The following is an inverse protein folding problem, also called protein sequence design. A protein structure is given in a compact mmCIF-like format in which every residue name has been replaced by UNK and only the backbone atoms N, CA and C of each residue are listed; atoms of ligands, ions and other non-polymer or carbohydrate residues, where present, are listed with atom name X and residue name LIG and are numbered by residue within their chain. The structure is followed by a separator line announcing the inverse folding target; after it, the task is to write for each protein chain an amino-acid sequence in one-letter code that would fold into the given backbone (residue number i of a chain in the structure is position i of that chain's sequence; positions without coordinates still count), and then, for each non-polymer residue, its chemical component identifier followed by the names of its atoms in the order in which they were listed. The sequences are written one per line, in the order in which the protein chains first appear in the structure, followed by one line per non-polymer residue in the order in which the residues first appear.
data_IF_354684923405
#
_entry.id   IF_354684923405
#
_cell.length_a   1.000
_cell.length_b   1.000
_cell.length_c   1.000
_cell.angle_alpha   90.00
_cell.angle_beta   90.00
_cell.angle_gamma   90.00
#
_symmetry.space_group_name_H-M   'P 1'
#
loop_
_entity.id
_entity.type
_entity.pdbx_description
1 polymer ?
#
# COMPACT_ATOMS: atom_id res chain seq x y z
N UNK A 1 -9.20 17.44 2.49
CA UNK A 1 -9.10 17.13 0.94
C UNK A 1 -9.99 16.77 0.41
N UNK A 2 -10.87 17.26 -0.32
CA UNK A 2 -11.67 17.33 -1.53
C UNK A 2 -11.90 15.71 -2.15
N UNK A 3 -13.10 15.20 -2.41
CA UNK A 3 -12.82 14.59 -3.67
C UNK A 3 -12.16 14.74 -5.26
N UNK A 4 -11.97 15.95 -5.33
CA UNK A 4 -11.34 15.81 -7.02
C UNK A 4 -10.04 15.88 -7.18
N UNK A 5 -9.78 16.86 -5.49
CA UNK A 5 -8.09 16.44 -5.52
C UNK A 5 -7.74 14.63 -5.26
N UNK A 6 -8.27 14.01 -4.25
CA UNK A 6 -7.89 13.13 -4.02
C UNK A 6 -8.10 11.84 -5.51
N UNK A 7 -8.71 12.15 -6.43
CA UNK A 7 -9.00 11.46 -7.41
C UNK A 7 -7.86 12.45 -8.13
N UNK A 8 -7.57 13.31 -8.62
CA UNK A 8 -6.41 13.73 -9.13
C UNK A 8 -5.10 13.15 -8.72
N UNK A 9 -4.67 13.11 -7.50
CA UNK A 9 -3.75 12.39 -6.85
C UNK A 9 -3.59 10.52 -7.50
N UNK A 10 -5.43 9.73 -7.62
CA UNK A 10 -5.19 8.54 -7.63
C UNK A 10 -4.94 8.88 -9.37
N UNK A 11 -4.70 9.61 -10.23
CA UNK A 11 -4.93 9.59 -11.88
C UNK A 11 -3.65 9.48 -11.63
N UNK A 12 -2.91 10.22 -10.93
CA UNK A 12 -1.02 11.04 -11.04
C UNK A 12 -0.19 9.44 -10.23
N UNK A 13 -0.69 8.83 -9.49
CA UNK A 13 -0.57 7.69 -9.33
C UNK A 13 -0.43 6.55 -10.11
N UNK A 14 -1.74 6.34 -11.11
CA UNK A 14 -1.73 5.51 -11.81
C UNK A 14 -0.22 5.66 -13.11
N UNK A 15 -0.44 6.50 -13.21
CA UNK A 15 0.08 7.34 -14.35
C UNK A 15 1.84 6.79 -14.11
N UNK A 16 2.24 7.34 -13.17
CA UNK A 16 3.42 7.24 -12.91
C UNK A 16 3.44 5.31 -12.29
N UNK A 17 2.52 4.68 -12.13
CA UNK A 17 2.83 3.35 -11.81
C UNK A 17 3.07 2.50 -13.07
N UNK A 18 2.08 2.95 -14.34
CA UNK A 18 2.20 2.95 -15.78
C UNK A 18 3.97 2.79 -16.38
N UNK A 19 4.51 3.57 -15.42
CA UNK A 19 5.62 4.30 -15.71
C UNK A 19 6.83 3.46 -15.03
N UNK A 20 6.07 2.63 -14.30
CA UNK A 20 7.08 1.84 -13.10
C UNK A 20 8.03 3.10 -12.11
N UNK A 21 7.54 3.78 -11.85
CA UNK A 21 7.66 4.87 -10.95
C UNK A 21 7.27 4.74 -9.74
N UNK A 22 7.72 3.93 -9.08
CA UNK A 22 6.42 3.55 -8.03
C UNK A 22 6.95 4.30 -6.43
N UNK A 23 8.34 5.10 -6.89
CA UNK A 23 8.91 5.85 -5.62
C UNK A 23 8.20 7.22 -5.63
N UNK A 24 7.89 7.49 -6.59
CA UNK A 24 7.25 8.71 -6.69
C UNK A 24 5.50 8.82 -6.55
N UNK A 25 5.23 7.76 -6.83
CA UNK A 25 3.90 7.08 -6.61
C UNK A 25 3.42 7.17 -5.34
N UNK A 26 4.17 6.50 -4.40
CA UNK A 26 4.59 6.10 -2.97
C UNK A 26 4.55 7.43 -2.43
N UNK A 27 5.11 8.63 -2.80
CA UNK A 27 5.37 10.01 -2.48
C UNK A 27 3.92 10.43 -2.78
N UNK A 28 3.07 10.49 -3.61
CA UNK A 28 1.94 11.11 -3.97
C UNK A 28 0.75 10.66 -2.81
N UNK A 29 1.12 9.23 -2.74
CA UNK A 29 0.34 8.45 -1.30
C UNK A 29 0.47 8.60 -0.35
N UNK A 30 1.72 9.05 0.02
CA UNK A 30 1.71 9.66 1.61
C UNK A 30 1.30 10.62 1.92
N UNK A 31 0.31 12.28 0.47
CA UNK A 31 -0.22 12.98 1.33
C UNK A 31 -1.47 13.10 1.43
N UNK A 32 -2.29 11.51 1.08
CA UNK A 32 -3.31 10.94 1.35
C UNK A 32 -3.29 10.51 2.80
N UNK A 33 -4.78 10.38 3.60
CA UNK A 33 -4.81 10.05 4.71
C UNK A 33 -5.72 9.10 4.05
N UNK A 34 -5.00 8.04 3.91
CA UNK A 34 -5.89 6.60 3.63
C UNK A 34 -6.88 6.41 5.09
N UNK A 35 -6.63 6.46 6.48
CA UNK A 35 -7.64 6.35 7.53
C UNK A 35 -9.27 6.88 7.10
N UNK A 36 -9.11 7.78 5.99
CA UNK A 36 -10.46 8.28 5.59
C UNK A 36 -11.03 7.62 4.54
N UNK A 37 -10.40 6.87 3.62
CA UNK A 37 -10.58 6.53 2.65
C UNK A 37 -11.57 4.97 2.68
N UNK A 38 -12.38 4.79 2.77
CA UNK A 38 -13.50 3.68 2.63
C UNK A 38 -13.44 2.61 1.32
N UNK A 39 -12.66 2.96 0.22
CA UNK A 39 -12.78 2.18 -0.87
C UNK A 39 -11.77 1.12 -0.71
N UNK A 40 -12.01 -0.17 -0.51
CA UNK A 40 -11.44 -1.30 0.08
C UNK A 40 -10.42 -1.45 -1.81
N UNK A 41 -10.47 -1.50 -2.56
CA UNK A 41 -9.93 -1.42 -3.55
C UNK A 41 -8.79 -0.38 -3.77
N UNK A 42 -9.18 0.90 -3.47
CA UNK A 42 -8.09 1.80 -3.73
C UNK A 42 -6.86 1.51 -2.50
N UNK A 43 -7.56 1.03 -0.96
CA UNK A 43 -6.68 0.94 -0.54
C UNK A 43 -5.52 -0.79 -0.43
N UNK A 44 -5.91 -1.03 -1.76
CA UNK A 44 -5.44 -2.79 -2.22
C UNK A 44 -3.88 -2.34 -2.83
N UNK A 45 -4.85 -1.48 -3.66
CA UNK A 45 -4.13 -0.45 -4.83
C UNK A 45 -2.62 -0.10 -4.25
N UNK A 46 -2.93 1.18 -3.56
CA UNK A 46 -2.05 1.93 -2.75
C UNK A 46 -0.92 0.82 -1.72
N UNK A 47 -1.45 -0.41 -1.43
CA UNK A 47 -0.69 -1.26 -0.68
C UNK A 47 0.46 -2.03 -1.95
N UNK A 48 -0.31 -1.99 -3.10
CA UNK A 48 0.92 -2.45 -4.26
C UNK A 48 1.88 -1.64 -4.61
N UNK A 49 1.62 -0.14 -4.72
CA UNK A 49 2.12 1.11 -4.51
C UNK A 49 3.55 0.95 -3.66
N UNK A 50 3.33 0.54 -2.43
CA UNK A 50 3.81 1.13 -1.24
C UNK A 50 4.95 -0.12 -1.69
N UNK A 51 4.54 -1.29 -1.71
CA UNK A 51 5.23 -2.66 -1.83
C UNK A 51 6.57 -2.84 -3.15
N UNK A 52 5.97 -1.96 -4.40
CA UNK A 52 6.67 -1.78 -5.52
C UNK A 52 7.50 -1.04 -5.13
N UNK A 53 7.59 -0.07 -4.51
CA UNK A 53 8.55 1.20 -3.92
C UNK A 53 9.76 0.23 -2.63
N UNK A 54 9.16 -0.41 -2.36
CA UNK A 54 9.81 -1.71 -1.50
C UNK A 54 9.37 -0.64 0.30
N UNK A 55 8.64 0.18 0.22
CA UNK A 55 8.26 0.31 1.21
C UNK A 55 7.12 -0.53 2.00
N UNK A 56 7.24 -1.60 2.58
CA UNK A 56 6.57 -2.71 3.24
C UNK A 56 5.93 -2.16 4.36
N UNK A 57 6.31 -1.49 4.86
CA UNK A 57 5.66 -0.97 6.58
C UNK A 57 4.52 0.02 5.97
N UNK A 58 4.25 0.39 5.66
CA UNK A 58 3.47 1.75 4.38
C UNK A 58 2.41 0.64 3.79
N UNK A 59 2.98 0.06 3.23
CA UNK A 59 2.17 -1.05 2.61
C UNK A 59 1.26 -2.34 2.98
N UNK A 60 1.97 -2.66 4.34
CA UNK A 60 1.65 -3.66 5.55
C UNK A 60 -0.08 -3.10 6.23
N UNK A 61 0.54 -1.60 6.51
CA UNK A 61 -0.34 -0.80 7.06
C UNK A 61 -1.86 -0.51 6.51
N UNK A 62 -2.05 -0.53 5.10
CA UNK A 62 -2.92 -0.34 4.72
C UNK A 62 -3.35 -1.17 4.14
N UNK A 63 -2.82 -2.46 3.83
CA UNK A 63 -3.10 -3.49 3.69
C UNK A 63 -4.14 -4.23 4.67
N UNK A 64 -3.75 -3.79 5.55
CA UNK A 64 -4.50 -4.26 7.04
C UNK A 64 -5.87 -3.14 7.43
N UNK A 65 -5.65 -1.87 6.71
CA UNK A 65 -6.93 -1.35 6.67
C UNK A 65 -7.72 -1.65 5.81
N UNK A 66 -7.30 -2.22 4.52
CA UNK A 66 -8.13 -3.06 3.92
C UNK A 66 -9.29 -3.81 3.98
N UNK A 67 -7.96 -5.02 4.90
CA UNK A 67 -8.78 -6.13 5.77
C UNK A 67 -9.20 -5.65 7.09
N UNK A 68 -9.68 -5.14 7.74
CA UNK A 68 -10.62 -4.13 8.60
C UNK A 68 -11.89 -4.11 8.03
N UNK A 69 -11.95 -3.33 6.79
CA UNK A 69 -12.92 -3.05 6.21
C UNK A 69 -13.64 -4.18 5.16
N UNK A 70 -12.85 -5.18 4.96
CA UNK A 70 -13.64 -6.41 4.31
C UNK A 70 -12.80 -7.34 4.71
N UNK A 71 -12.65 -8.32 6.02
CA UNK A 71 -12.40 -9.67 6.28
C UNK A 71 -12.38 -10.29 5.76
N UNK A 72 -13.24 -10.71 4.87
CA UNK A 72 -12.96 -12.12 4.18
C UNK A 72 -12.45 -12.40 2.61
N UNK A 73 -11.80 -10.60 2.32
CA UNK A 73 -11.15 -10.34 1.22
C UNK A 73 -9.72 -11.80 0.96
N UNK A 74 -10.01 -12.42 0.43
CA UNK A 74 -8.76 -13.64 0.30
C UNK A 74 -7.55 -13.23 -0.21
N UNK A 75 -7.75 -12.30 -1.14
CA UNK A 75 -6.33 -11.23 -2.01
C UNK A 75 -5.93 -10.24 -1.16
N UNK A 76 -6.85 -9.82 0.24
CA UNK A 76 -5.85 -8.91 0.58
C UNK A 76 -5.15 -9.73 1.65
N UNK A 77 -5.69 -10.94 2.04
CA UNK A 77 -4.90 -11.76 3.07
C UNK A 77 -4.03 -12.24 2.34
N UNK A 78 -3.80 -12.75 1.62
CA UNK A 78 -2.83 -13.75 0.88
C UNK A 78 -1.49 -11.65 0.32
N UNK A 79 -2.00 -10.65 0.17
CA UNK A 79 -0.99 -9.76 0.07
C UNK A 79 -0.39 -9.63 1.14
N UNK A 80 -1.20 -9.82 2.58
CA UNK A 80 -0.72 -8.87 3.61
C UNK A 80 0.40 -10.26 4.20
N UNK A 81 0.29 -11.23 3.76
CA UNK A 81 1.39 -12.66 4.23
C UNK A 81 2.33 -12.18 3.58
N UNK A 82 2.75 -12.18 2.02
CA UNK A 82 3.34 -11.62 1.15
C UNK A 82 4.40 -10.39 1.42
N UNK A 83 3.76 -9.25 2.13
CA UNK A 83 4.43 -8.31 2.54
C UNK A 83 5.07 -8.16 3.77
N UNK A 84 4.26 -8.78 4.29
CA UNK A 84 4.61 -9.51 5.84
C UNK A 84 5.84 -10.44 5.51
N UNK A 85 6.12 -11.32 4.68
CA UNK A 85 7.42 -11.84 4.41
C UNK A 85 8.59 -11.43 4.13
N UNK A 86 8.24 -10.05 3.00
CA UNK A 86 9.41 -9.08 2.38
C UNK A 86 9.56 -8.10 3.63
N UNK A 87 8.61 -7.87 4.48
CA UNK A 87 9.25 -7.06 5.97
C UNK A 87 10.46 -7.78 6.65
N UNK A 88 9.68 -9.24 6.88
CA UNK A 88 10.68 -10.26 7.48
C UNK A 88 12.02 -10.64 6.97
N UNK A 89 12.10 -10.20 5.84
CA UNK A 89 13.14 -10.82 5.18
C UNK A 89 14.25 -9.84 4.82
N UNK A 90 13.80 -8.11 4.73
CA UNK A 90 14.17 -7.08 4.64
C UNK A 90 14.96 -6.65 5.65
N UNK A 91 14.20 -6.32 6.98
CA UNK A 91 14.37 -5.56 8.15
C UNK A 91 14.40 -6.68 9.53
N UNK A 92 14.10 -7.70 9.24
CA UNK A 92 13.24 -8.22 10.58
C UNK A 92 14.37 -9.89 10.53
N UNK A 93 15.26 -10.24 9.64
CA UNK A 93 15.57 -11.05 9.45
C UNK A 93 17.32 -11.39 10.27
N UNK A 94 17.81 -9.82 10.73
CA UNK A 94 18.97 -10.39 11.47
C UNK A 94 18.34 -10.13 12.85
N UNK A 95 17.23 -9.79 13.29
CA UNK A 95 17.00 -9.75 14.65
C UNK A 95 16.47 -11.27 14.58
N UNK A 96 16.15 -11.92 14.10
CA UNK A 96 15.01 -13.50 14.28
C UNK A 96 16.70 -14.46 14.17
N UNK A 97 17.65 -13.52 13.67
CA UNK A 97 19.07 -14.64 13.75
C UNK A 97 20.29 -14.05 14.75
N UNK A 98 19.70 -13.07 15.62
CA UNK A 98 20.63 -12.70 16.56
C UNK A 98 20.36 -13.21 17.89
#
# INVERSE_FOLDING_TARGET
MDKYEYNLKLDQMKNLCAEERYEEAAEIADTINWNKVKNVNALVKVGEVFEKAERYRESHDVLLMAYDRSPIGRMIIYRLAEVACKMKNFTGAQEYYD
#
